data_IF_954356418393
#
_entry.id   IF_954356418393
#
_cell.length_a   1.000
_cell.length_b   1.000
_cell.length_c   1.000
_cell.angle_alpha   90.00
_cell.angle_beta   90.00
_cell.angle_gamma   90.00
#
_symmetry.space_group_name_H-M   'P 1'
#
loop_
_entity.id
_entity.type
_entity.pdbx_description
1 polymer ?
#
# COMPACT_ATOMS: atom_id res chain seq x y z
N UNK A 1 14.85 -10.64 15.15
CA UNK A 1 13.67 -10.53 14.84
C UNK A 1 14.27 -9.88 13.14
N UNK A 2 13.73 -10.81 12.07
CA UNK A 2 13.74 -9.94 10.34
C UNK A 2 14.18 -8.97 10.12
N UNK A 3 15.61 -9.02 9.53
CA UNK A 3 15.94 -8.64 8.12
C UNK A 3 14.89 -7.59 7.73
N UNK A 4 15.20 -6.28 7.51
CA UNK A 4 14.55 -5.37 7.01
C UNK A 4 14.90 -5.06 5.95
N UNK A 5 14.67 -6.21 4.68
CA UNK A 5 15.16 -5.90 3.08
C UNK A 5 14.94 -4.76 2.65
N UNK A 6 15.57 -3.58 2.64
CA UNK A 6 16.16 -1.99 2.23
C UNK A 6 16.58 -2.69 1.08
N UNK A 7 15.98 -2.19 -0.28
CA UNK A 7 17.01 -1.84 -1.70
C UNK A 7 16.30 -1.94 -2.63
N UNK A 8 16.18 -1.30 -3.27
CA UNK A 8 16.19 -0.57 -4.70
C UNK A 8 16.38 -2.01 -6.01
N UNK A 9 15.83 -2.07 -6.98
CA UNK A 9 15.97 -2.70 -7.97
C UNK A 9 15.06 -1.88 -8.82
N UNK A 10 16.18 -1.23 -10.32
CA UNK A 10 15.59 -0.63 -11.65
C UNK A 10 15.67 -1.72 -12.23
N UNK A 11 13.82 -1.88 -12.54
CA UNK A 11 13.56 -3.26 -13.04
C UNK A 11 12.03 -3.24 -13.20
N UNK A 12 11.54 -3.27 -14.34
CA UNK A 12 9.50 -3.41 -14.32
C UNK A 12 9.13 -4.13 -13.41
N UNK A 13 9.19 -3.96 -11.93
CA UNK A 13 8.59 -5.04 -11.38
C UNK A 13 7.18 -3.87 -11.04
N UNK A 14 5.86 -4.89 -11.07
CA UNK A 14 4.69 -4.51 -10.74
C UNK A 14 4.46 -3.86 -9.33
N UNK A 15 4.08 -2.73 -8.66
CA UNK A 15 3.65 -2.75 -7.46
C UNK A 15 3.41 -3.23 -6.70
N UNK A 16 3.43 -3.56 -5.35
CA UNK A 16 2.66 -4.51 -4.81
C UNK A 16 1.85 -4.09 -3.52
N UNK A 17 1.09 -4.83 -3.09
CA UNK A 17 0.13 -4.12 -1.51
C UNK A 17 1.10 -3.64 -0.44
N UNK A 18 2.31 -3.97 -0.70
CA UNK A 18 3.36 -4.00 0.41
C UNK A 18 3.83 -2.85 0.65
N UNK A 19 4.39 -2.58 -0.71
CA UNK A 19 4.47 -1.23 -1.07
C UNK A 19 3.92 0.01 -0.95
N UNK A 20 2.51 -0.19 -1.52
CA UNK A 20 2.02 1.01 -0.85
C UNK A 20 1.29 1.03 0.84
N UNK A 21 1.34 -0.21 0.86
CA UNK A 21 0.88 0.11 2.91
C UNK A 21 2.60 0.74 3.62
N UNK A 22 3.49 0.52 2.73
CA UNK A 22 5.04 1.25 3.20
C UNK A 22 5.29 2.14 3.13
N UNK A 23 4.95 3.05 1.82
CA UNK A 23 4.81 4.42 1.40
C UNK A 23 3.95 5.16 2.39
N UNK A 24 2.81 4.81 3.32
CA UNK A 24 1.42 5.75 4.24
C UNK A 24 1.72 5.29 4.87
N UNK A 25 2.31 4.20 5.41
CA UNK A 25 2.77 3.59 7.05
C UNK A 25 1.44 3.11 7.97
N UNK A 26 0.75 2.11 6.91
CA UNK A 26 0.04 1.26 7.14
C UNK A 26 0.05 -0.07 7.24
N UNK A 27 -0.80 -0.71 7.25
CA UNK A 27 -0.87 -2.28 7.06
C UNK A 27 -1.07 -2.61 6.12
N UNK A 28 -0.76 -3.46 5.54
CA UNK A 28 -1.09 -4.59 4.50
C UNK A 28 -2.48 -4.68 4.30
N UNK A 29 -2.85 -5.46 5.69
CA UNK A 29 -4.45 -5.90 5.71
C UNK A 29 -4.85 -4.68 5.76
N UNK A 30 -4.95 -3.30 6.21
CA UNK A 30 -5.46 -1.76 5.99
C UNK A 30 -5.55 -1.98 4.31
N UNK A 31 -4.42 -2.03 3.78
CA UNK A 31 -4.77 -1.95 2.37
C UNK A 31 -5.56 -3.09 1.64
N UNK A 32 -5.79 -4.22 1.93
CA UNK A 32 -6.21 -5.21 1.52
C UNK A 32 -8.07 -5.08 1.91
N UNK A 33 -8.09 -4.59 3.11
CA UNK A 33 -9.76 -3.77 3.43
C UNK A 33 -10.69 -2.67 1.96
N UNK A 34 -9.38 -1.97 2.04
CA UNK A 34 -9.51 -0.77 1.16
C UNK A 34 -9.81 -1.09 -0.03
N UNK A 35 -8.90 -2.28 -1.06
CA UNK A 35 -9.62 -3.07 -2.01
C UNK A 35 -10.74 -3.51 -1.72
N UNK A 36 -11.00 -4.27 -0.77
CA UNK A 36 -12.20 -5.14 -0.74
C UNK A 36 -13.50 -4.20 -0.58
N UNK A 37 -13.27 -2.59 -0.78
CA UNK A 37 -14.22 -1.51 -0.32
C UNK A 37 -14.78 -1.86 1.48
N UNK A 38 -14.13 -2.39 2.34
CA UNK A 38 -14.90 -2.65 3.58
C UNK A 38 -15.05 -1.46 4.32
N UNK A 39 -15.79 -1.29 5.20
CA UNK A 39 -16.17 0.48 6.09
C UNK A 39 -15.58 0.15 7.30
N UNK A 40 -14.52 -1.04 7.08
CA UNK A 40 -13.77 -1.02 8.69
C UNK A 40 -12.76 -0.23 9.13
N UNK A 41 -12.26 0.59 7.58
CA UNK A 41 -11.34 1.16 7.39
C UNK A 41 -11.67 2.95 7.45
N UNK A 42 -11.59 4.21 8.57
CA UNK A 42 -11.70 5.12 8.83
C UNK A 42 -11.78 5.83 6.99
N UNK A 43 -12.59 6.62 6.87
CA UNK A 43 -12.61 7.97 5.47
C UNK A 43 -11.27 7.98 5.60
N UNK A 44 -10.50 8.89 6.46
CA UNK A 44 -9.37 9.43 6.58
C UNK A 44 -7.74 8.77 5.54
N UNK A 45 -8.09 7.44 6.58
CA UNK A 45 -6.83 6.61 5.95
C UNK A 45 -7.36 5.80 4.78
N UNK A 46 -8.66 5.71 4.05
CA UNK A 46 -9.27 5.34 3.04
C UNK A 46 -8.09 5.81 1.99
N UNK A 47 -9.15 7.36 2.38
CA UNK A 47 -8.26 9.12 1.29
C UNK A 47 -7.18 8.61 0.90
N UNK A 48 -6.04 8.74 1.93
CA UNK A 48 -4.53 8.42 1.82
C UNK A 48 -4.46 6.87 0.94
N UNK A 49 -5.04 6.32 1.40
CA UNK A 49 -4.50 4.67 0.31
C UNK A 49 -5.09 4.62 -0.60
N UNK A 50 -6.41 5.37 -1.62
CA UNK A 50 -6.25 5.52 -2.27
C UNK A 50 -5.45 6.33 -3.92
N UNK A 51 -4.82 7.99 -2.49
CA UNK A 51 -4.38 8.57 -3.48
C UNK A 51 -2.73 8.18 -3.43
N UNK A 52 -2.40 6.72 -3.04
CA UNK A 52 -1.19 6.31 -2.70
C UNK A 52 -1.74 5.28 -3.79
N UNK A 53 -2.52 4.55 -4.22
CA UNK A 53 -2.66 3.41 -5.74
C UNK A 53 -2.98 4.17 -6.73
N UNK A 54 -3.26 5.70 -6.55
CA UNK A 54 -3.17 6.20 -7.97
C UNK A 54 -1.72 6.74 -8.17
N UNK A 55 -1.42 7.19 -7.26
CA UNK A 55 0.27 7.70 -7.41
C UNK A 55 1.20 7.40 -7.88
N UNK A 56 1.15 5.31 -7.22
CA UNK A 56 2.13 4.52 -7.99
C UNK A 56 1.12 3.82 -9.39
N UNK A 57 0.77 4.00 -9.56
CA UNK A 57 -0.33 3.49 -10.48
C UNK A 57 -0.24 1.79 -10.40
N UNK A 58 -0.71 1.37 -9.09
CA UNK A 58 -0.98 0.37 -8.48
C UNK A 58 -2.27 -0.56 -9.72
N UNK A 59 -2.30 -1.24 -10.60
CA UNK A 59 -2.94 -1.60 -11.56
C UNK A 59 -3.92 -0.55 -12.68
#
# INVERSE_FOLDING_TARGET
>A
MKDKATSAGKGSRAVTVTDIAEAIGVSRATVSLVLRGSPLVNVDTRARVEAELRRQRYV
#
